data_IF_312792492348
#
_entry.id   IF_312792492348
#
_cell.length_a   1.000
_cell.length_b   1.000
_cell.length_c   1.000
_cell.angle_alpha   90.00
_cell.angle_beta   90.00
_cell.angle_gamma   90.00
#
_symmetry.space_group_name_H-M   'P 1'
#
loop_
_entity.id
_entity.type
_entity.pdbx_description
1 polymer ?
#
# COMPACT_ATOMS: atom_id res chain seq x y z
N UNK A 1 -3.30 -0.83 15.29
CA UNK A 1 -2.26 -2.09 15.28
C UNK A 1 -1.24 -2.59 14.84
N UNK A 2 0.22 -3.36 15.63
CA UNK A 2 1.58 -3.02 15.16
C UNK A 2 1.39 -4.41 14.96
N UNK A 3 2.69 -5.15 14.20
CA UNK A 3 2.77 -6.05 13.41
C UNK A 3 4.42 -6.31 13.34
N UNK A 4 5.32 -7.22 13.99
CA UNK A 4 6.48 -7.05 14.31
C UNK A 4 7.32 -8.83 14.10
N UNK A 5 6.28 -9.24 13.90
CA UNK A 5 6.89 -11.05 13.83
C UNK A 5 6.01 -11.02 12.35
N UNK A 6 5.45 -12.52 13.20
CA UNK A 6 4.64 -12.93 11.63
C UNK A 6 3.19 -12.83 12.02
N UNK A 7 2.08 -12.20 10.86
CA UNK A 7 0.84 -12.25 10.78
C UNK A 7 0.07 -12.75 10.08
N UNK A 8 -1.39 -13.24 10.42
CA UNK A 8 -2.01 -13.42 9.61
C UNK A 8 -3.53 -12.68 10.22
N UNK A 9 -3.90 -11.68 8.83
CA UNK A 9 -5.29 -11.57 8.91
C UNK A 9 -6.38 -11.69 8.07
N UNK A 10 -7.75 -12.15 8.14
CA UNK A 10 -8.52 -12.75 7.30
C UNK A 10 -8.82 -11.61 6.24
N UNK A 11 -8.50 -10.25 6.84
CA UNK A 11 -9.26 -9.14 6.53
C UNK A 11 -10.01 -8.24 7.42
N UNK A 12 -10.71 -7.33 7.17
CA UNK A 12 -11.51 -6.46 8.29
C UNK A 12 -11.19 -4.90 8.26
N UNK A 13 -11.42 -4.27 9.19
CA UNK A 13 -11.17 -2.60 9.37
C UNK A 13 -10.30 -2.59 10.92
N UNK A 14 -9.79 -1.57 10.70
CA UNK A 14 -9.22 -0.88 12.01
C UNK A 14 -9.21 0.38 12.01
N UNK A 15 -10.23 1.19 12.91
CA UNK A 15 -10.06 2.83 13.39
C UNK A 15 -8.46 2.98 13.30
N UNK A 16 -7.30 2.83 13.23
CA UNK A 16 -6.53 3.06 14.01
C UNK A 16 -5.27 2.81 12.68
N UNK A 17 -3.45 3.16 12.90
CA UNK A 17 -2.82 3.20 11.81
C UNK A 17 -2.35 1.19 11.67
N UNK A 18 -2.07 0.70 10.37
CA UNK A 18 -1.59 -0.43 10.72
C UNK A 18 0.29 0.19 10.86
N UNK A 19 0.89 -0.79 11.52
CA UNK A 19 2.33 -0.86 11.26
C UNK A 19 2.93 -2.41 11.38
N UNK A 20 3.63 -2.28 10.38
CA UNK A 20 4.09 -3.67 10.07
C UNK A 20 5.82 -3.30 9.95
N UNK A 21 6.38 -3.87 10.73
CA UNK A 21 7.83 -4.19 10.81
C UNK A 21 8.37 -5.52 10.71
N UNK A 22 7.44 -6.73 10.58
CA UNK A 22 7.55 -7.61 10.45
C UNK A 22 7.13 -8.54 9.14
N UNK A 23 6.17 -9.61 9.44
CA UNK A 23 5.83 -9.90 8.01
C UNK A 23 4.10 -9.97 8.36
N UNK A 24 2.92 -9.83 7.58
CA UNK A 24 2.29 -9.99 7.56
C UNK A 24 1.42 -10.64 5.84
N UNK A 25 0.12 -11.54 6.55
CA UNK A 25 -0.72 -11.62 4.99
C UNK A 25 -1.99 -11.23 5.35
N UNK A 26 -2.86 -10.54 4.81
CA UNK A 26 -3.82 -10.35 4.58
C UNK A 26 -4.69 -10.90 3.54
N UNK A 27 -5.99 -11.49 3.90
CA UNK A 27 -6.79 -12.94 2.88
C UNK A 27 -7.55 -12.18 2.23
N UNK A 28 -8.11 -11.19 3.14
CA UNK A 28 -9.17 -10.44 2.25
C UNK A 28 -9.04 -9.10 2.16
N UNK A 29 -10.49 -7.88 2.25
CA UNK A 29 -9.85 -6.75 1.87
C UNK A 29 -9.60 -6.12 3.23
N UNK A 30 -8.79 -4.70 3.08
CA UNK A 30 -8.41 -4.60 4.74
C UNK A 30 -8.78 -3.01 4.74
N UNK A 31 -8.75 -2.45 5.71
CA UNK A 31 -9.26 -0.59 5.59
C UNK A 31 -9.00 -0.47 7.24
N UNK A 32 -7.95 0.35 6.61
CA UNK A 32 -7.56 1.59 8.17
C UNK A 32 -6.79 2.88 8.19
N UNK A 33 -7.10 2.94 9.00
CA UNK A 33 -6.91 4.76 8.90
C UNK A 33 -5.14 5.49 8.69
N UNK A 34 -4.63 4.34 8.84
CA UNK A 34 -3.40 4.96 8.24
C UNK A 34 -2.26 3.58 7.85
N UNK A 35 -1.28 3.49 7.11
CA UNK A 35 -0.65 1.96 7.02
C UNK A 35 0.74 2.34 7.05
N UNK A 36 1.68 2.20 7.45
CA UNK A 36 3.14 1.93 7.70
C UNK A 36 3.46 0.54 7.40
N UNK A 37 4.46 0.32 6.56
CA UNK A 37 5.25 -1.00 5.99
C UNK A 37 6.65 -0.78 5.98
N UNK A 38 7.80 -1.47 6.68
CA UNK A 38 8.81 -1.41 7.03
C UNK A 38 9.31 -2.93 6.22
N UNK A 39 8.51 -3.56 7.01
CA UNK A 39 8.58 -5.62 6.39
C UNK A 39 7.81 -6.00 5.13
N UNK A 40 7.81 -6.85 5.22
CA UNK A 40 6.70 -7.62 4.14
C UNK A 40 5.25 -7.90 4.47
N UNK A 41 4.55 -7.01 3.70
CA UNK A 41 2.65 -6.86 4.14
C UNK A 41 2.36 -7.78 2.49
N UNK A 42 1.84 -8.90 2.23
CA UNK A 42 0.87 -9.36 1.54
C UNK A 42 -0.78 -8.72 1.43
N UNK A 43 -1.31 -8.71 0.69
CA UNK A 43 -3.00 -8.33 0.99
C UNK A 43 -3.14 -8.80 -0.53
N UNK A 44 -4.41 -9.88 -0.30
CA UNK A 44 -5.03 -10.43 -1.21
C UNK A 44 -6.35 -10.03 -2.07
N UNK A 45 -6.50 -9.56 -0.97
CA UNK A 45 -7.98 -8.54 -1.63
C UNK A 45 -7.82 -6.99 -1.66
N UNK A 46 -8.20 -5.70 -1.66
CA UNK A 46 -8.35 -4.58 -1.57
C UNK A 46 -7.99 -4.01 -0.24
N UNK A 47 -6.83 -2.84 -0.41
CA UNK A 47 -6.91 -2.03 0.29
C UNK A 47 -7.15 -0.55 0.55
N UNK A 48 -7.92 -0.24 1.46
CA UNK A 48 -8.39 0.95 1.52
C UNK A 48 -8.17 1.51 2.66
N UNK A 49 -7.24 3.16 2.48
CA UNK A 49 -6.15 3.62 3.62
C UNK A 49 -7.17 5.08 3.42
N UNK A 50 -7.32 5.73 4.67
CA UNK A 50 -7.98 6.97 4.90
C UNK A 50 -7.28 7.90 5.20
N UNK A 51 -6.02 7.97 5.69
CA UNK A 51 -5.09 8.63 5.97
C UNK A 51 -3.73 8.62 5.26
N UNK A 52 -2.28 8.46 5.57
CA UNK A 52 -1.50 8.15 4.70
C UNK A 52 -0.82 6.74 4.66
N UNK A 53 -0.16 7.12 3.51
CA UNK A 53 0.44 5.04 3.34
C UNK A 53 1.66 5.34 3.19
N UNK A 54 2.71 5.22 3.82
CA UNK A 54 4.27 4.75 3.91
C UNK A 54 4.69 3.32 3.66
N UNK A 55 5.47 3.08 2.53
CA UNK A 55 6.14 1.91 2.40
C UNK A 55 7.42 1.70 2.23
N UNK A 56 8.00 1.46 3.05
CA UNK A 56 10.14 1.27 3.04
C UNK A 56 10.26 -0.28 2.67
N UNK A 57 9.08 -0.93 2.94
CA UNK A 57 10.00 -2.93 3.03
C UNK A 57 9.16 -3.06 1.50
N UNK A 58 8.68 -4.49 1.62
CA UNK A 58 8.06 -5.50 0.67
C UNK A 58 6.06 -5.21 0.36
N UNK A 59 5.72 -4.55 -0.06
CA UNK A 59 4.17 -4.04 -0.54
C UNK A 59 3.79 -5.30 -1.90
N UNK A 60 2.91 -6.07 -1.46
CA UNK A 60 2.12 -6.99 -2.49
C UNK A 60 0.60 -6.84 -2.49
N UNK A 61 0.22 -6.38 -3.47
CA UNK A 61 -1.41 -6.48 -3.06
C UNK A 61 -1.66 -6.74 -4.70
N UNK A 62 -3.10 -7.58 -4.22
CA UNK A 62 -3.91 -8.27 -5.46
C UNK A 62 -4.74 -7.94 -5.66
N UNK A 63 -5.88 -6.81 -5.18
CA UNK A 63 -6.91 -5.78 -5.19
C UNK A 63 -6.16 -4.80 -5.74
N UNK A 64 -6.99 -3.83 -5.77
CA UNK A 64 -7.02 -2.42 -5.57
C UNK A 64 -6.31 -1.53 -4.45
N UNK A 65 -5.45 -0.21 -4.52
CA UNK A 65 -5.21 0.42 -3.52
C UNK A 65 -5.97 1.46 -3.67
N UNK A 66 -6.49 1.83 -2.61
CA UNK A 66 -7.56 3.17 -2.36
C UNK A 66 -6.79 4.38 -1.16
N UNK A 67 -6.03 5.32 -1.22
CA UNK A 67 -5.57 6.26 -0.33
C UNK A 67 -6.15 7.20 -0.61
N UNK A 68 -6.62 8.07 0.56
CA UNK A 68 -7.09 9.39 0.89
C UNK A 68 -6.10 10.11 1.16
N UNK A 69 -5.14 10.08 1.47
CA UNK A 69 -4.13 10.64 1.98
C UNK A 69 -2.81 11.03 1.10
N UNK A 70 -1.55 11.08 1.56
CA UNK A 70 -0.42 10.69 0.98
C UNK A 70 0.21 9.22 0.40
N UNK A 71 0.72 8.82 -0.44
CA UNK A 71 1.54 8.18 -0.13
C UNK A 71 2.90 7.80 -0.76
N UNK A 72 4.06 7.46 -0.04
CA UNK A 72 5.35 7.42 0.13
C UNK A 72 5.65 6.10 -0.09
N UNK A 73 6.12 5.44 -1.31
CA UNK A 73 7.10 4.62 -1.79
C UNK A 73 8.55 4.37 -1.58
N UNK A 74 9.12 4.54 -0.90
CA UNK A 74 10.61 3.95 -0.84
C UNK A 74 11.16 2.79 -1.27
N UNK A 75 10.14 1.48 -0.66
CA UNK A 75 10.79 0.15 -0.71
C UNK A 75 10.21 -0.36 -2.23
N UNK A 76 9.68 -1.66 -1.81
CA UNK A 76 9.55 -2.82 -3.59
C UNK A 76 8.24 -2.38 -3.56
N UNK A 77 7.15 -2.11 -4.19
CA UNK A 77 5.33 -2.05 -4.51
C UNK A 77 4.73 -2.62 -5.74
N UNK A 78 4.39 -3.64 -5.19
CA UNK A 78 3.58 -4.31 -6.08
C UNK A 78 1.92 -4.14 -6.44
N UNK A 79 1.24 -3.35 -6.92
CA UNK A 79 -0.57 -3.58 -7.57
C UNK A 79 -0.85 -4.58 -8.33
N UNK A 80 -1.57 -5.48 -8.49
CA UNK A 80 -2.30 -5.55 -9.33
C UNK A 80 -3.22 -5.25 -9.86
N UNK A 81 -3.67 -4.45 -9.21
CA UNK A 81 -5.02 -3.76 -9.45
C UNK A 81 -4.69 -2.46 -9.51
N UNK A 82 -5.46 -1.50 -9.47
CA UNK A 82 -5.72 -0.19 -9.65
C UNK A 82 -5.07 0.46 -8.62
N UNK A 83 -4.54 1.37 -8.41
CA UNK A 83 -4.01 2.82 -7.72
C UNK A 83 -4.59 4.13 -7.80
N UNK A 84 -5.56 4.47 -6.66
CA UNK A 84 -5.99 5.51 -6.62
C UNK A 84 -5.54 6.32 -5.00
N UNK A 85 -5.24 7.39 -5.70
CA UNK A 85 -4.44 8.34 -4.47
C UNK A 85 -5.21 9.45 -4.51
N UNK A 86 -5.78 10.05 -3.59
CA UNK A 86 -6.51 11.50 -3.79
C UNK A 86 -6.04 12.72 -3.33
N UNK A 87 -4.39 12.07 -2.62
CA UNK A 87 -3.76 13.65 -2.85
C UNK A 87 -2.41 13.20 -3.22
N UNK A 88 -1.12 13.59 -2.89
CA UNK A 88 0.18 13.14 -3.54
C UNK A 88 0.79 11.64 -3.73
N UNK A 89 1.55 10.97 -4.64
CA UNK A 89 2.19 9.94 -4.85
C UNK A 89 3.60 10.24 -5.01
N UNK A 90 3.98 9.75 -4.13
CA UNK A 90 5.72 10.38 -4.19
C UNK A 90 6.54 8.31 -4.19
N UNK A 91 6.77 8.22 -5.40
CA UNK A 91 7.70 6.92 -5.33
C UNK A 91 8.44 7.38 -5.82
N UNK A 92 9.71 6.83 -4.60
CA UNK A 92 11.56 6.82 -4.99
C UNK A 92 12.26 5.58 -4.77
N UNK A 93 11.15 4.21 -4.77
CA UNK A 93 11.78 3.11 -4.94
C UNK A 93 11.58 2.11 -5.91
N UNK A 94 10.81 0.95 -6.32
CA UNK A 94 10.47 -0.18 -7.13
C UNK A 94 8.37 0.08 -7.15
N UNK A 95 7.79 0.92 -7.97
CA UNK A 95 6.43 0.70 -7.87
C UNK A 95 6.03 -0.41 -9.97
N UNK A 96 5.40 -1.52 -9.22
CA UNK A 96 4.52 -1.94 -10.34
C UNK A 96 3.11 -1.74 -9.67
N UNK A 97 2.13 -1.10 -10.80
CA UNK A 97 1.04 -0.83 -11.37
C UNK A 97 0.48 -2.16 -12.70
N UNK A 98 -0.45 -2.92 -12.28
CA UNK A 98 -0.71 -4.13 -13.24
C UNK A 98 -1.80 -3.49 -13.78
N UNK A 99 -2.24 -2.27 -13.38
CA UNK A 99 -3.27 -1.71 -14.44
C UNK A 99 -3.16 0.00 -14.23
N UNK A 100 -4.03 0.65 -13.78
CA UNK A 100 -3.99 2.45 -13.89
C UNK A 100 -3.36 2.71 -12.36
N UNK A 101 -2.80 4.27 -12.65
CA UNK A 101 -2.42 4.84 -11.37
C UNK A 101 -3.32 5.93 -11.56
N UNK A 102 -4.16 6.64 -10.63
CA UNK A 102 -4.86 7.48 -11.00
C UNK A 102 -4.49 8.41 -8.93
N UNK A 103 -4.11 9.79 -9.05
CA UNK A 103 -3.83 10.33 -8.34
C UNK A 103 -3.77 12.15 -8.45
N UNK A 104 -5.27 12.50 -7.84
CA UNK A 104 -5.48 14.30 -7.78
C UNK A 104 -5.09 15.03 -7.73
N UNK A 105 -3.69 15.34 -7.16
CA UNK A 105 -2.90 16.12 -6.87
C UNK A 105 -1.73 15.84 -7.49
N UNK A 106 -0.62 15.52 -6.97
CA UNK A 106 1.12 15.34 -7.60
C UNK A 106 1.13 14.07 -7.27
N UNK A 107 1.95 13.87 -8.93
CA UNK A 107 2.93 12.66 -8.92
C UNK A 107 4.23 12.62 -8.97
N UNK A 108 5.22 12.42 -8.24
CA UNK A 108 6.21 12.54 -8.18
C UNK A 108 7.17 10.62 -7.73
N UNK A 109 7.98 10.46 -9.61
CA UNK A 109 8.63 9.13 -9.75
C UNK A 109 10.19 9.18 -9.58
N UNK A 110 11.09 9.47 -8.60
CA UNK A 110 12.33 9.46 -8.74
C UNK A 110 13.45 7.43 -8.81
N UNK A 111 12.09 7.00 -8.84
CA UNK A 111 13.17 5.54 -8.48
C UNK A 111 12.28 4.67 -10.16
N UNK A 112 12.83 3.18 -10.23
CA UNK A 112 11.97 2.52 -11.00
C UNK A 112 10.10 2.30 -11.21
N UNK A 113 9.45 2.74 -11.91
CA UNK A 113 7.95 2.74 -12.24
C UNK A 113 7.53 1.75 -13.59
N UNK A 114 7.22 0.68 -13.06
CA UNK A 114 6.07 -0.09 -14.57
C UNK A 114 4.64 0.17 -14.13
N UNK A 115 3.88 0.64 -14.98
CA UNK A 115 2.24 0.50 -15.60
C UNK A 115 2.43 -0.08 -16.07
N UNK A 116 1.55 -1.05 -16.21
CA UNK A 116 0.88 -1.92 -17.04
C UNK A 116 -0.56 -1.51 -17.63
N UNK A 117 -1.15 -1.30 -18.68
CA UNK A 117 -2.74 -0.83 -18.80
C UNK A 117 -2.82 -1.21 -20.24
#
# INVERSE_FOLDING_TARGET
>A
MRISGSGKLSGGKIEDELHVSGSVRIAGDFECNAFSSSGSTRVEGNLNVLGDTKNSGSFRLSGALNVEGDVRLSGSTSVRGEIFVKKDLVNSGSLRAGNKIEVHQDIKFSGSSRVQG
#
